data_IF_727639674365
#
_entry.id   IF_727639674365
#
_cell.length_a   1.000
_cell.length_b   1.000
_cell.length_c   1.000
_cell.angle_alpha   90.00
_cell.angle_beta   90.00
_cell.angle_gamma   90.00
#
_symmetry.space_group_name_H-M   'P 1'
#
loop_
_entity.id
_entity.type
_entity.pdbx_description
1 polymer ?
#
# COMPACT_ATOMS: atom_id res chain seq x y z
N UNK A 1 -15.65 7.20 -35.10
CA UNK A 1 -16.06 5.92 -34.43
C UNK A 1 -15.76 5.75 -32.61
N UNK A 2 -14.57 6.08 -32.41
CA UNK A 2 -14.38 5.93 -30.75
C UNK A 2 -14.91 7.09 -29.77
N UNK A 3 -15.16 7.96 -30.26
CA UNK A 3 -16.15 8.56 -28.89
C UNK A 3 -17.27 7.89 -28.78
N UNK A 4 -18.17 6.69 -29.44
CA UNK A 4 -19.25 6.20 -29.23
C UNK A 4 -18.58 4.82 -27.88
N UNK A 5 -17.48 4.73 -28.03
CA UNK A 5 -16.76 3.43 -27.46
C UNK A 5 -16.61 3.97 -25.80
N UNK A 6 -16.03 5.07 -26.04
CA UNK A 6 -15.57 6.08 -24.42
C UNK A 6 -17.09 6.52 -23.93
N UNK A 7 -18.00 6.59 -24.58
CA UNK A 7 -19.40 7.38 -23.52
C UNK A 7 -20.02 6.13 -23.70
N UNK A 8 -20.17 4.71 -24.04
CA UNK A 8 -20.36 3.47 -23.64
C UNK A 8 -19.97 2.63 -22.30
N UNK A 9 -18.79 3.44 -21.92
CA UNK A 9 -18.04 2.22 -21.07
C UNK A 9 -17.91 3.64 -20.02
N UNK A 10 -18.10 4.67 -19.67
CA UNK A 10 -18.64 6.17 -18.84
C UNK A 10 -19.81 5.57 -18.40
N UNK A 11 -20.91 5.23 -19.01
CA UNK A 11 -22.21 4.58 -19.12
C UNK A 11 -22.30 3.81 -17.98
N UNK A 12 -21.72 3.13 -18.58
CA UNK A 12 -21.22 1.70 -17.24
C UNK A 12 -20.68 2.20 -15.89
N UNK A 13 -19.53 3.10 -15.71
CA UNK A 13 -19.70 3.29 -14.81
C UNK A 13 -20.29 4.37 -13.56
N UNK A 14 -19.72 3.50 -12.12
CA UNK A 14 -20.50 4.24 -10.98
C UNK A 14 -20.04 6.06 -11.16
N UNK A 15 -21.39 6.67 -10.36
CA UNK A 15 -20.87 8.08 -10.37
C UNK A 15 -19.67 8.29 -9.59
N UNK A 16 -19.28 7.32 -8.65
CA UNK A 16 -17.83 7.67 -7.98
C UNK A 16 -16.68 7.25 -8.95
N UNK A 17 -16.87 6.72 -9.72
CA UNK A 17 -15.59 5.72 -10.69
C UNK A 17 -15.41 7.20 -11.62
N UNK A 18 -16.57 7.44 -12.24
CA UNK A 18 -16.69 8.81 -13.09
C UNK A 18 -15.82 10.43 -12.29
N UNK A 19 -16.30 10.48 -10.90
CA UNK A 19 -15.53 11.56 -10.14
C UNK A 19 -13.93 11.27 -10.27
N UNK A 20 -13.82 10.28 -9.89
CA UNK A 20 -12.45 9.29 -9.77
C UNK A 20 -11.64 9.90 -10.92
N UNK A 21 -11.92 9.48 -12.35
CA UNK A 21 -11.71 9.33 -13.68
C UNK A 21 -11.29 11.01 -13.62
N UNK A 22 -12.10 11.84 -13.83
CA UNK A 22 -12.05 13.25 -14.26
C UNK A 22 -11.32 14.30 -13.22
N UNK A 23 -10.95 13.48 -11.61
CA UNK A 23 -10.28 13.86 -10.26
C UNK A 23 -8.46 13.46 -10.58
N UNK A 24 -9.19 12.75 -9.87
CA UNK A 24 -7.39 11.70 -9.31
C UNK A 24 -6.62 11.16 -10.70
N UNK A 25 -7.76 10.63 -11.64
CA UNK A 25 -6.83 9.53 -12.13
C UNK A 25 -6.72 10.31 -13.52
N UNK A 26 -7.16 11.60 -13.94
CA UNK A 26 -7.09 12.13 -15.33
C UNK A 26 -5.73 12.23 -15.85
N UNK A 27 -5.25 12.04 -15.26
CA UNK A 27 -3.53 11.68 -16.10
C UNK A 27 -3.04 10.39 -16.93
N UNK A 28 -4.05 9.33 -15.88
CA UNK A 28 -4.00 7.95 -16.63
C UNK A 28 -5.02 7.61 -18.13
N UNK A 29 -5.65 8.72 -18.71
CA UNK A 29 -6.78 8.95 -19.75
C UNK A 29 -6.50 9.45 -20.63
N UNK A 30 -6.97 9.09 -21.92
CA UNK A 30 -7.23 9.78 -23.04
C UNK A 30 -7.75 11.44 -23.10
N UNK A 31 -7.24 12.27 -23.20
CA UNK A 31 -8.21 13.77 -23.22
C UNK A 31 -9.86 13.08 -23.93
N UNK A 32 -9.98 12.33 -24.70
CA UNK A 32 -11.49 12.15 -25.15
C UNK A 32 -12.22 11.69 -24.02
N UNK A 33 -11.68 10.08 -23.51
CA UNK A 33 -11.95 9.25 -22.46
C UNK A 33 -12.95 10.09 -21.07
N UNK A 34 -11.74 11.64 -20.75
CA UNK A 34 -12.20 12.76 -19.82
C UNK A 34 -13.21 13.28 -20.47
N UNK A 35 -13.65 13.72 -21.57
CA UNK A 35 -14.55 14.41 -22.26
C UNK A 35 -15.73 13.51 -21.93
N UNK A 36 -15.91 12.32 -22.39
CA UNK A 36 -16.80 11.51 -22.11
C UNK A 36 -17.44 11.38 -20.75
N UNK A 37 -16.26 11.15 -20.14
CA UNK A 37 -16.97 11.00 -18.47
C UNK A 37 -17.72 12.35 -17.67
N UNK A 38 -17.13 13.72 -18.40
CA UNK A 38 -17.35 14.99 -17.56
C UNK A 38 -18.70 14.76 -18.41
N UNK A 39 -19.02 14.25 -19.60
CA UNK A 39 -20.52 14.87 -20.41
C UNK A 39 -21.62 13.45 -19.61
N UNK A 40 -20.82 12.24 -19.36
CA UNK A 40 -21.93 11.61 -18.34
C UNK A 40 -21.97 11.99 -17.09
N UNK A 41 -21.21 12.49 -16.23
CA UNK A 41 -21.60 13.00 -14.88
C UNK A 41 -22.30 14.45 -15.26
N UNK A 42 -22.46 15.04 -15.95
CA UNK A 42 -23.08 16.32 -16.58
C UNK A 42 -24.34 15.71 -17.01
N UNK A 43 -24.72 14.91 -17.91
CA UNK A 43 -26.43 13.66 -17.79
C UNK A 43 -26.78 13.73 -16.74
N UNK A 44 -26.12 13.11 -15.94
CA UNK A 44 -26.46 12.00 -14.82
C UNK A 44 -26.99 13.51 -13.94
N UNK A 45 -26.95 14.57 -13.93
CA UNK A 45 -26.87 16.03 -13.59
C UNK A 45 -26.67 15.83 -11.54
N UNK A 46 -25.18 14.88 -11.50
CA UNK A 46 -24.93 14.69 -10.52
C UNK A 46 -24.35 15.82 -9.67
N UNK A 47 -24.85 16.62 -8.50
CA UNK A 47 -24.71 17.95 -7.55
C UNK A 47 -23.36 18.24 -7.12
N UNK A 48 -23.42 19.00 -7.31
CA UNK A 48 -21.77 19.82 -6.63
C UNK A 48 -21.58 19.03 -5.42
N UNK A 49 -22.77 18.50 -4.42
CA UNK A 49 -22.50 18.30 -3.25
C UNK A 49 -22.17 16.98 -3.06
N UNK A 50 -22.25 16.09 -4.02
CA UNK A 50 -22.21 14.48 -4.32
C UNK A 50 -20.80 14.64 -5.05
N UNK A 51 -19.85 15.41 -5.39
CA UNK A 51 -18.83 15.63 -6.47
C UNK A 51 -17.81 15.30 -5.21
N UNK A 52 -18.05 17.00 -4.42
CA UNK A 52 -17.50 17.04 -3.14
C UNK A 52 -17.45 15.80 -2.25
N UNK A 53 -18.52 15.15 -1.99
CA UNK A 53 -18.58 14.09 -1.14
C UNK A 53 -17.77 12.88 -1.43
N UNK A 54 -17.55 12.89 -2.76
CA UNK A 54 -16.94 12.14 -3.39
C UNK A 54 -15.47 12.00 -3.37
N UNK A 55 -15.28 13.53 -3.70
CA UNK A 55 -13.56 13.90 -3.75
C UNK A 55 -12.96 14.01 -2.14
N UNK A 56 -13.69 14.19 -1.21
CA UNK A 56 -13.40 14.46 0.30
C UNK A 56 -13.11 12.94 0.87
N UNK A 57 -13.78 11.50 0.14
CA UNK A 57 -13.81 10.36 0.64
C UNK A 57 -12.03 10.06 -0.11
N UNK A 58 -12.58 10.30 -1.28
CA UNK A 58 -10.71 9.94 -2.22
C UNK A 58 -10.01 10.84 -1.36
N UNK A 59 -10.09 12.06 -0.56
CA UNK A 59 -8.73 12.49 0.13
C UNK A 59 -8.68 11.73 1.51
N UNK A 60 -9.83 11.65 2.25
CA UNK A 60 -9.34 10.59 3.28
C UNK A 60 -9.14 9.56 2.90
N UNK A 61 -9.53 8.80 1.97
CA UNK A 61 -8.50 7.34 2.01
C UNK A 61 -7.11 7.42 1.48
N UNK A 62 -6.86 9.01 0.63
CA UNK A 62 -5.53 8.84 0.15
C UNK A 62 -4.67 9.19 1.66
N UNK A 63 -5.22 10.22 2.14
CA UNK A 63 -4.42 10.43 4.13
C UNK A 63 -4.29 8.91 4.56
N UNK A 64 -5.15 8.15 4.76
CA UNK A 64 -5.70 7.29 5.43
C UNK A 64 -4.28 6.17 4.59
N UNK A 65 -4.18 5.73 3.57
CA UNK A 65 -3.32 5.21 2.75
C UNK A 65 -1.83 5.45 3.23
N UNK A 66 -1.62 6.62 2.67
CA UNK A 66 -0.33 7.89 3.39
C UNK A 66 0.20 7.53 5.32
N UNK A 67 -0.52 7.84 5.98
CA UNK A 67 -0.82 6.93 7.47
C UNK A 67 -0.62 5.60 7.59
N UNK A 68 -0.58 4.75 6.97
CA UNK A 68 -0.49 3.89 6.71
C UNK A 68 1.01 3.20 6.25
N UNK A 69 1.10 3.70 5.40
CA UNK A 69 2.57 4.05 4.27
C UNK A 69 3.42 4.19 5.88
N UNK A 70 3.47 5.64 6.06
CA UNK A 70 4.41 6.26 7.45
C UNK A 70 4.55 5.29 8.84
N UNK A 71 3.60 4.51 9.12
CA UNK A 71 3.24 3.62 10.22
C UNK A 71 4.94 3.10 11.13
N UNK A 72 5.20 3.30 11.83
CA UNK A 72 6.45 2.27 12.41
C UNK A 72 6.03 1.13 13.32
N UNK A 73 7.19 0.58 12.77
CA UNK A 73 7.00 -1.04 12.90
C UNK A 73 6.89 -0.84 15.19
N UNK A 74 6.13 -1.25 16.46
CA UNK A 74 6.18 -1.39 17.31
C UNK A 74 7.73 -1.91 17.77
N UNK A 75 8.19 -1.07 18.82
CA UNK A 75 9.27 -1.69 19.31
C UNK A 75 9.40 -3.08 20.01
N UNK A 76 8.15 -3.58 20.43
CA UNK A 76 8.23 -5.29 21.06
C UNK A 76 7.79 -5.96 19.84
N UNK A 77 7.39 -5.64 18.60
CA UNK A 77 7.04 -6.07 17.64
C UNK A 77 8.83 -6.42 16.93
N UNK A 78 9.39 -5.30 16.35
CA UNK A 78 10.79 -5.39 16.09
C UNK A 78 11.68 -6.58 16.90
N UNK A 79 11.39 -6.50 18.36
CA UNK A 79 12.02 -7.57 19.35
C UNK A 79 11.89 -8.84 18.84
N UNK A 80 10.53 -8.84 18.66
CA UNK A 80 9.79 -10.66 18.19
C UNK A 80 10.36 -10.72 16.64
N UNK A 81 10.60 -9.78 15.70
CA UNK A 81 11.67 -10.16 14.54
C UNK A 81 12.75 -10.30 14.66
N UNK A 82 13.25 -9.61 15.50
CA UNK A 82 14.82 -9.98 15.54
C UNK A 82 15.31 -11.42 16.72
N UNK A 83 14.18 -11.71 16.93
CA UNK A 83 14.48 -13.35 18.14
C UNK A 83 13.88 -14.61 16.65
N UNK A 84 12.62 -14.24 16.72
CA UNK A 84 11.80 -15.25 15.72
C UNK A 84 12.15 -15.26 14.17
N UNK A 85 13.03 -14.43 14.30
CA UNK A 85 13.79 -14.76 12.49
C UNK A 85 13.47 -15.69 11.61
N UNK A 86 13.64 -16.95 12.35
CA UNK A 86 13.77 -18.65 11.61
C UNK A 86 12.80 -19.09 11.30
N UNK A 87 11.29 -18.78 12.01
CA UNK A 87 10.63 -19.25 11.59
C UNK A 87 9.57 -18.51 10.43
N UNK A 88 8.49 -19.21 9.64
CA UNK A 88 7.71 -18.59 8.60
C UNK A 88 7.12 -18.16 9.05
N UNK A 89 6.85 -17.95 10.29
CA UNK A 89 5.11 -16.98 10.53
C UNK A 89 5.86 -15.90 10.78
N UNK A 90 7.20 -15.39 11.06
CA UNK A 90 7.08 -14.02 10.78
C UNK A 90 7.37 -13.26 9.44
N UNK A 91 7.52 -14.44 8.33
CA UNK A 91 7.84 -14.24 6.82
C UNK A 91 6.38 -13.90 6.26
N UNK A 92 5.17 -14.71 6.64
CA UNK A 92 3.90 -14.40 6.73
C UNK A 92 3.80 -13.41 7.03
N UNK A 93 4.02 -12.52 8.75
CA UNK A 93 3.30 -11.83 8.77
C UNK A 93 4.09 -10.50 8.12
N UNK A 94 5.49 -10.30 7.87
CA UNK A 94 5.63 -9.31 7.14
C UNK A 94 5.16 -9.41 5.75
N UNK A 95 5.09 -10.36 5.10
CA UNK A 95 4.36 -10.13 3.53
C UNK A 95 2.76 -9.47 3.85
N UNK A 96 2.09 -9.91 5.14
CA UNK A 96 0.28 -9.39 5.12
C UNK A 96 0.97 -8.14 5.01
N UNK A 97 2.33 -7.12 6.00
CA UNK A 97 2.46 -5.71 6.28
C UNK A 97 2.40 -5.11 4.59
N UNK A 98 2.94 -5.97 3.61
CA UNK A 98 3.08 -5.73 2.30
C UNK A 98 1.74 -5.76 1.14
N UNK A 99 1.26 -6.30 1.63
CA UNK A 99 -0.70 -6.36 1.29
C UNK A 99 -1.41 -5.35 1.37
N UNK A 100 -1.29 -4.64 3.16
CA UNK A 100 -2.09 -4.19 3.13
C UNK A 100 -1.21 -1.99 3.39
N UNK A 101 -0.43 -2.21 2.45
CA UNK A 101 -0.20 -1.07 2.39
C UNK A 101 1.08 -0.08 3.12
N UNK A 102 1.40 -1.30 4.49
CA UNK A 102 2.18 -1.23 5.23
C UNK A 102 3.77 -1.09 5.04
N UNK A 103 4.12 -0.21 3.95
CA UNK A 103 5.46 -0.48 3.07
C UNK A 103 6.88 -0.41 4.15
N UNK A 104 6.21 0.22 5.19
CA UNK A 104 7.10 1.08 6.11
C UNK A 104 7.60 -0.12 7.10
N UNK A 105 6.53 -0.92 8.07
CA UNK A 105 6.49 -2.13 9.17
C UNK A 105 7.05 -3.18 8.08
N UNK A 106 6.88 -3.68 6.79
CA UNK A 106 7.35 -4.32 6.06
C UNK A 106 9.29 -4.12 6.04
N UNK A 107 9.61 -3.41 5.86
CA UNK A 107 11.24 -2.97 5.86
C UNK A 107 11.46 -2.87 7.43
N UNK A 108 10.83 -2.44 8.29
CA UNK A 108 11.56 -2.41 9.65
C UNK A 108 11.63 -4.33 9.91
N UNK A 109 10.66 -4.69 9.72
CA UNK A 109 10.21 -6.02 9.98
C UNK A 109 11.91 -7.00 9.59
N UNK A 110 11.87 -6.82 8.21
CA UNK A 110 12.74 -7.23 6.75
C UNK A 110 14.26 -7.13 7.84
N UNK A 111 14.53 -6.05 8.11
CA UNK A 111 15.82 -5.17 9.10
C UNK A 111 15.79 -5.66 10.25
N UNK A 112 14.93 -5.83 11.10
CA UNK A 112 14.94 -6.46 12.25
C UNK A 112 15.35 -8.30 12.37
N UNK A 113 14.72 -8.69 11.28
CA UNK A 113 14.83 -9.92 11.19
C UNK A 113 16.18 -10.69 10.25
N UNK A 114 16.94 -9.20 9.66
CA UNK A 114 18.65 -9.51 9.14
C UNK A 114 19.40 -9.32 10.46
N UNK A 115 19.19 -7.90 10.96
CA UNK A 115 19.95 -8.14 12.21
C UNK A 115 19.85 -8.72 12.98
N UNK A 116 18.95 -9.82 13.79
CA UNK A 116 18.76 -11.20 13.94
C UNK A 116 19.62 -12.27 13.77
N UNK A 117 19.60 -12.33 12.10
CA UNK A 117 20.64 -13.50 11.71
C UNK A 117 21.41 -13.56 11.92
N UNK A 118 22.42 -12.10 11.26
CA UNK A 118 23.92 -11.89 11.42
C UNK A 118 24.22 -12.18 13.30
N UNK A 119 23.60 -11.16 13.58
CA UNK A 119 24.15 -11.35 15.33
C UNK A 119 23.91 -12.94 15.93
N UNK A 120 23.14 -13.34 15.63
CA UNK A 120 22.76 -15.53 15.85
C UNK A 120 24.44 -15.79 15.23
N UNK A 121 24.65 -15.46 13.83
CA UNK A 121 25.63 -15.97 13.27
C UNK A 121 27.11 -15.94 13.73
N UNK A 122 26.80 -14.82 14.01
CA UNK A 122 28.30 -14.15 14.95
C UNK A 122 28.44 -14.68 15.95
N UNK A 123 27.31 -14.54 17.17
CA UNK A 123 27.21 -15.32 18.38
C UNK A 123 27.74 -16.84 18.31
N UNK A 124 27.10 -17.37 17.38
CA UNK A 124 27.44 -19.12 16.98
C UNK A 124 28.62 -19.37 16.91
N UNK A 125 29.18 -18.06 16.00
CA UNK A 125 30.83 -18.53 15.28
C UNK A 125 31.97 -17.97 16.92
N UNK A 126 31.59 -17.13 17.67
CA UNK A 126 31.84 -16.96 18.84
C UNK A 126 32.41 -17.74 19.62
N UNK A 127 30.62 -18.79 20.01
CA UNK A 127 30.82 -19.54 21.00
C UNK A 127 31.40 -20.85 20.47
N UNK A 128 31.66 -21.33 18.93
CA UNK A 128 32.33 -22.10 18.47
C UNK A 128 34.14 -22.04 19.07
N UNK A 129 34.75 -20.95 18.55
CA UNK A 129 36.10 -20.18 19.07
C UNK A 129 36.40 -20.84 20.03
N UNK A 130 35.58 -20.08 21.50
CA UNK A 130 35.87 -20.60 22.86
C UNK A 130 35.77 -21.67 23.06
N UNK A 131 34.91 -22.55 22.60
CA UNK A 131 34.89 -24.31 22.59
C UNK A 131 36.44 -24.72 21.67
N UNK A 132 36.43 -24.38 20.89
CA UNK A 132 38.03 -24.93 20.22
C UNK A 132 39.33 -24.74 21.06
N UNK A 133 39.20 -23.13 21.81
CA UNK A 133 40.22 -22.93 22.69
C UNK A 133 40.51 -23.52 24.32
N UNK A 134 39.09 -24.12 24.27
CA UNK A 134 39.05 -24.43 25.93
C UNK A 134 39.25 -26.44 25.76
N UNK A 135 39.24 -26.69 24.65
CA UNK A 135 39.63 -27.98 24.18
C UNK A 135 41.09 -28.79 23.72
#
# INVERSE_FOLDING_TARGET
MERNEFAKVMAEHSDSQLIKIVTAEREKYQPLAIAAAEYEINKRKLTVQEIKLVETKIEQDLLGQKQKEIQPLGAFQKILFFVFFWGIIPWMIAATYKTDGYFRKYREAWNAMKYGLIFWLILSLLIWIIVFIAF
#
